data_IF_976800663419
#
_entry.id   IF_976800663419
#
_cell.length_a   1.000
_cell.length_b   1.000
_cell.length_c   1.000
_cell.angle_alpha   90.00
_cell.angle_beta   90.00
_cell.angle_gamma   90.00
#
_symmetry.space_group_name_H-M   'P 1'
#
loop_
_entity.id
_entity.type
_entity.pdbx_description
1 polymer ?
#
# COMPACT_ATOMS: atom_id res chain seq x y z
N UNK A 1 -35.39 6.79 0.90
CA UNK A 1 -34.38 7.28 0.08
C UNK A 1 -33.56 5.75 -0.21
N UNK A 2 -33.37 5.05 1.26
CA UNK A 2 -32.17 4.27 1.23
C UNK A 2 -32.86 2.52 0.44
N UNK A 3 -34.15 2.90 -0.01
CA UNK A 3 -34.66 1.27 -0.59
C UNK A 3 -34.49 1.44 -2.00
N UNK A 4 -34.38 2.18 -3.01
CA UNK A 4 -34.26 2.32 -4.19
C UNK A 4 -32.60 1.86 -4.42
N UNK A 5 -31.50 1.93 -3.79
CA UNK A 5 -30.09 1.46 -4.31
C UNK A 5 -29.66 0.30 -3.97
N UNK A 6 -30.44 -0.60 -3.46
CA UNK A 6 -29.84 -1.49 -2.71
C UNK A 6 -28.50 -1.46 -1.72
N UNK A 7 -27.96 -0.46 -1.12
CA UNK A 7 -26.99 -0.56 -0.32
C UNK A 7 -27.31 -0.27 0.86
N UNK A 8 -27.29 -0.88 1.75
CA UNK A 8 -27.64 -1.04 3.45
C UNK A 8 -26.54 0.22 3.81
N UNK A 9 -27.35 1.22 4.96
CA UNK A 9 -26.57 2.33 5.64
C UNK A 9 -25.62 1.90 6.61
N UNK A 10 -25.34 0.20 6.40
CA UNK A 10 -24.27 -0.25 7.16
C UNK A 10 -23.15 -0.08 6.25
N UNK A 11 -23.22 -0.56 4.57
CA UNK A 11 -22.56 -0.57 3.46
C UNK A 11 -21.77 0.87 3.40
N UNK A 12 -22.92 1.69 3.17
CA UNK A 12 -22.45 3.24 3.07
C UNK A 12 -21.10 4.01 4.05
N UNK A 13 -21.14 3.59 5.56
CA UNK A 13 -20.09 3.43 6.64
C UNK A 13 -18.57 2.95 6.03
N UNK A 14 -19.06 1.67 5.68
CA UNK A 14 -17.82 0.49 5.12
C UNK A 14 -17.21 1.64 4.04
N UNK A 15 -18.10 1.88 2.58
CA UNK A 15 -17.64 2.50 1.55
C UNK A 15 -16.89 4.22 2.21
N UNK A 16 -17.57 4.72 2.44
CA UNK A 16 -17.44 5.84 3.17
C UNK A 16 -15.31 5.57 3.90
N UNK A 17 -15.19 4.30 4.37
CA UNK A 17 -13.80 4.27 5.57
C UNK A 17 -12.73 3.92 4.37
N UNK A 18 -13.78 2.96 3.31
CA UNK A 18 -12.58 2.94 2.19
C UNK A 18 -12.03 3.92 1.14
N UNK A 19 -13.43 5.28 0.75
CA UNK A 19 -13.19 5.91 0.43
C UNK A 19 -11.58 6.99 1.05
N UNK A 20 -11.45 7.50 2.39
CA UNK A 20 -10.80 7.32 2.86
C UNK A 20 -9.28 6.93 2.93
N UNK A 21 -9.37 5.64 2.67
CA UNK A 21 -8.02 4.73 2.77
C UNK A 21 -7.32 4.89 1.24
N UNK A 22 -8.58 5.17 0.34
CA UNK A 22 -8.05 5.29 -0.72
C UNK A 22 -7.70 6.76 -0.66
N UNK A 23 -8.53 7.81 -0.42
CA UNK A 23 -7.38 9.29 -0.31
C UNK A 23 -6.26 9.18 0.11
N UNK A 24 -6.04 8.49 1.07
CA UNK A 24 -4.53 7.84 1.90
C UNK A 24 -3.21 8.08 1.10
N UNK A 25 -3.79 6.67 0.20
CA UNK A 25 -3.14 6.22 -0.78
C UNK A 25 -2.63 6.99 -1.67
N UNK A 26 -3.55 7.96 -2.22
CA UNK A 26 -3.15 9.08 -3.15
C UNK A 26 -2.15 10.30 -2.36
N UNK A 27 -2.76 10.53 -1.10
CA UNK A 27 -1.67 11.33 -0.29
C UNK A 27 -0.18 10.48 -0.61
N UNK A 28 0.28 9.38 -0.22
CA UNK A 28 1.29 8.63 0.08
C UNK A 28 2.25 8.76 -1.57
N UNK A 29 0.97 8.16 -2.50
CA UNK A 29 1.66 9.06 -3.87
C UNK A 29 2.29 9.81 -4.57
N UNK A 30 1.32 10.78 -3.76
CA UNK A 30 1.95 12.48 -3.71
C UNK A 30 3.21 12.91 -3.57
N UNK A 31 3.62 12.11 -1.83
CA UNK A 31 4.55 12.33 -1.41
C UNK A 31 6.04 11.34 -1.70
N UNK A 32 5.24 10.14 -2.46
CA UNK A 32 6.33 9.55 -3.38
C UNK A 32 7.15 10.27 -4.24
N UNK A 33 6.21 11.21 -5.03
CA UNK A 33 6.62 12.05 -5.77
C UNK A 33 7.22 12.90 -5.69
N UNK A 34 6.91 13.49 -4.65
CA UNK A 34 7.82 14.92 -4.29
C UNK A 34 9.48 14.24 -4.10
N UNK A 35 9.29 13.02 -2.96
CA UNK A 35 10.59 12.67 -3.14
C UNK A 35 11.79 11.87 -4.46
N UNK A 36 11.13 11.69 -5.24
CA UNK A 36 11.36 10.97 -6.36
C UNK A 36 12.31 12.36 -7.23
N UNK A 37 11.47 13.91 -7.05
CA UNK A 37 11.62 14.65 -7.57
C UNK A 37 13.63 15.08 -6.92
N UNK A 38 13.39 15.05 -5.38
CA UNK A 38 14.47 14.90 -5.03
C UNK A 38 15.53 14.16 -5.03
N UNK A 39 15.59 12.75 -5.67
CA UNK A 39 16.57 11.81 -6.33
C UNK A 39 16.84 12.18 -7.66
N UNK A 40 16.42 13.16 -8.23
CA UNK A 40 17.12 13.41 -9.88
C UNK A 40 18.46 13.40 -10.00
N UNK A 41 18.82 13.57 -9.16
CA UNK A 41 20.37 14.03 -9.31
C UNK A 41 21.13 13.46 -8.45
N UNK A 42 20.96 12.59 -7.50
CA UNK A 42 21.50 11.14 -7.05
C UNK A 42 21.41 9.97 -8.17
N UNK A 43 22.92 9.30 -7.92
CA UNK A 43 23.04 8.16 -8.37
C UNK A 43 22.95 6.85 -7.43
N UNK A 44 21.80 5.90 -7.52
CA UNK A 44 22.09 5.11 -6.95
C UNK A 44 22.36 3.64 -7.10
N UNK A 45 23.37 3.15 -6.03
CA UNK A 45 24.24 1.97 -6.61
C UNK A 45 23.79 1.07 -6.13
N UNK A 46 24.18 -0.46 -6.68
CA UNK A 46 23.29 -2.35 -6.49
C UNK A 46 22.27 -2.25 -7.06
N UNK A 47 21.62 -3.02 -6.33
CA UNK A 47 20.09 -3.52 -6.61
C UNK A 47 19.15 -2.55 -6.02
N UNK A 48 19.56 -1.79 -5.79
CA UNK A 48 18.66 -1.00 -4.43
C UNK A 48 16.83 -0.59 -5.44
N UNK A 49 17.28 -0.16 -6.66
CA UNK A 49 16.33 0.00 -7.69
C UNK A 49 15.15 -0.77 -7.72
N UNK A 50 15.83 -2.17 -7.98
CA UNK A 50 15.39 -3.37 -8.57
C UNK A 50 14.50 -3.73 -7.46
N UNK A 51 14.88 -3.70 -6.19
CA UNK A 51 14.55 -4.15 -4.81
C UNK A 51 13.14 -3.57 -4.43
N UNK A 52 13.68 -1.77 -4.82
CA UNK A 52 12.23 -0.63 -4.72
C UNK A 52 11.07 -0.66 -5.71
N UNK A 53 11.49 -1.47 -6.76
CA UNK A 53 10.40 -1.60 -8.10
C UNK A 53 9.66 -3.11 -7.53
N UNK A 54 10.38 -3.95 -6.94
CA UNK A 54 9.57 -5.16 -6.54
C UNK A 54 8.80 -4.87 -5.59
N UNK A 55 9.47 -4.08 -4.44
CA UNK A 55 8.44 -4.00 -3.66
C UNK A 55 7.00 -3.47 -3.90
N UNK A 56 7.32 -2.13 -4.84
CA UNK A 56 6.02 -1.08 -5.52
C UNK A 56 5.03 -2.32 -5.86
N UNK A 57 5.66 -2.99 -6.71
CA UNK A 57 5.19 -4.25 -7.28
C UNK A 57 3.81 -4.75 -6.93
N UNK A 58 4.66 -5.40 -5.66
CA UNK A 58 4.19 -6.43 -4.39
C UNK A 58 2.58 -5.70 -3.92
N UNK A 59 3.20 -4.07 -3.59
CA UNK A 59 2.15 -3.19 -2.95
C UNK A 59 0.98 -2.95 -3.80
N UNK A 60 1.42 -2.80 -5.09
CA UNK A 60 0.41 -1.90 -5.94
C UNK A 60 -0.51 -3.25 -6.12
N UNK A 61 -0.14 -4.58 -6.40
CA UNK A 61 -1.00 -5.56 -6.97
C UNK A 61 -2.10 -6.00 -5.52
N UNK A 62 -1.14 -5.73 -4.47
CA UNK A 62 -2.17 -5.97 -2.93
C UNK A 62 -2.82 -4.90 -2.94
N UNK A 63 -3.21 -3.61 -3.33
CA UNK A 63 -3.55 -2.96 -3.22
C UNK A 63 -4.80 -2.43 -4.22
N UNK A 64 -5.02 -3.23 -5.35
CA UNK A 64 -5.74 -3.73 -6.50
C UNK A 64 -6.39 -4.98 -5.82
N UNK A 65 -6.07 -5.65 -5.22
CA UNK A 65 -6.59 -6.93 -5.01
C UNK A 65 -7.40 -6.44 -3.82
N UNK A 66 -7.14 -5.59 -2.95
CA UNK A 66 -7.87 -5.02 -1.67
C UNK A 66 -9.05 -4.34 -2.20
N UNK A 67 -9.15 -3.44 -3.38
CA UNK A 67 -10.45 -2.52 -3.45
C UNK A 67 -11.07 -3.54 -4.51
N UNK A 68 -10.39 -4.92 -5.27
CA UNK A 68 -11.69 -5.93 -5.95
C UNK A 68 -11.92 -6.75 -4.87
N UNK A 69 -11.37 -6.95 -3.77
CA UNK A 69 -12.14 -7.94 -2.71
C UNK A 69 -13.06 -7.18 -1.94
N UNK A 70 -13.22 -6.12 -1.81
CA UNK A 70 -14.40 -5.23 -1.28
C UNK A 70 -15.51 -5.10 -1.85
N UNK A 71 -15.18 -4.78 -2.90
CA UNK A 71 -16.57 -3.93 -4.43
C UNK A 71 -16.79 -6.04 -4.59
N UNK A 72 -16.24 -6.81 -4.18
CA UNK A 72 -16.68 -8.16 -5.16
C UNK A 72 -17.31 -9.08 -3.80
N UNK A 73 -17.05 -8.20 -2.25
CA UNK A 73 -17.12 -9.01 -1.12
C UNK A 73 -16.28 -10.50 -1.22
N UNK A 74 -15.16 -10.16 -2.13
CA UNK A 74 -14.61 -11.84 -2.05
C UNK A 74 -13.74 -11.98 -0.51
N UNK A 75 -13.91 -12.54 0.82
CA UNK A 75 -13.46 -12.91 1.85
C UNK A 75 -11.75 -13.67 0.92
N UNK A 76 -11.97 -14.67 -0.14
CA UNK A 76 -11.08 -15.30 -0.37
C UNK A 76 -9.47 -14.14 -0.60
N UNK A 77 -10.21 -13.38 -1.58
CA UNK A 77 -9.22 -12.21 -2.30
C UNK A 77 -8.61 -11.05 -0.99
N UNK A 78 -9.40 -11.17 -0.13
CA UNK A 78 -8.70 -10.61 1.44
C UNK A 78 -8.00 -10.71 2.35
N UNK A 79 -7.72 -12.24 2.11
CA UNK A 79 -7.33 -13.32 2.57
C UNK A 79 -5.64 -13.03 2.09
N UNK A 80 -5.62 -13.19 0.77
CA UNK A 80 -4.66 -13.38 0.00
C UNK A 80 -3.69 -12.10 -0.25
N UNK A 81 -4.53 -10.68 0.31
CA UNK A 81 -4.25 -9.28 0.91
C UNK A 81 -3.10 -9.25 1.76
N UNK A 82 -3.50 -10.15 2.86
CA UNK A 82 -2.94 -10.28 4.37
C UNK A 82 -1.53 -10.85 4.10
N UNK A 83 -1.48 -12.10 3.49
CA UNK A 83 -0.56 -13.25 3.45
C UNK A 83 0.20 -12.52 2.66
N UNK A 84 0.38 -11.66 1.85
CA UNK A 84 1.86 -10.77 1.77
C UNK A 84 2.19 -9.98 2.78
N UNK A 85 1.80 -10.20 3.78
CA UNK A 85 2.48 -9.08 5.04
C UNK A 85 4.21 -9.70 4.91
N UNK A 86 4.15 -11.08 4.82
CA UNK A 86 5.74 -11.95 5.11
C UNK A 86 6.63 -10.94 4.08
N UNK A 87 6.36 -11.03 3.03
CA UNK A 87 7.21 -10.67 2.13
C UNK A 87 6.80 -9.21 1.24
N UNK A 88 6.43 -8.40 1.75
CA UNK A 88 6.39 -7.34 1.79
C UNK A 88 7.39 -6.62 3.19
N UNK A 89 7.58 -7.39 4.27
CA UNK A 89 7.77 -7.24 5.33
C UNK A 89 9.77 -7.48 5.20
N UNK A 90 10.00 -8.95 4.24
CA UNK A 90 11.54 -8.93 4.15
C UNK A 90 11.58 -8.29 2.82
N UNK A 91 10.97 -7.61 1.90
CA UNK A 91 11.38 -6.52 0.75
C UNK A 91 12.10 -5.55 1.80
N UNK A 92 10.59 -5.07 2.34
CA UNK A 92 11.49 -3.52 3.34
C UNK A 92 12.47 -3.75 3.67
N UNK A 93 12.57 -4.97 4.52
CA UNK A 93 14.27 -5.02 5.16
C UNK A 93 15.30 -4.93 4.75
N UNK A 94 15.37 -5.62 3.42
CA UNK A 94 15.93 -5.57 2.52
C UNK A 94 16.65 -4.56 1.67
N UNK A 95 15.90 -3.67 1.80
CA UNK A 95 16.10 -1.87 0.63
C UNK A 95 16.38 -1.38 2.18
N UNK A 96 15.52 -1.58 3.26
CA UNK A 96 16.67 -0.64 4.50
C UNK A 96 17.89 -1.08 4.37
N UNK A 97 18.42 -2.36 4.28
CA UNK A 97 19.53 -2.65 4.60
C UNK A 97 20.36 -2.14 3.53
N UNK A 98 20.01 -2.50 2.06
CA UNK A 98 21.06 -1.79 0.54
C UNK A 98 20.53 -0.22 1.21
N UNK A 99 20.06 0.78 1.88
CA UNK A 99 20.04 2.02 2.13
C UNK A 99 20.98 2.68 2.67
N UNK A 100 21.43 1.66 3.52
CA UNK A 100 22.77 1.79 4.32
C UNK A 100 23.99 2.22 3.49
N UNK A 101 24.24 1.15 2.51
CA UNK A 101 25.34 1.23 1.92
C UNK A 101 25.11 2.63 0.65
N UNK A 102 24.26 3.70 0.74
CA UNK A 102 24.06 4.48 0.19
C UNK A 102 24.34 5.74 0.53
N UNK A 103 25.01 6.93 0.10
CA UNK A 103 25.15 8.29 0.73
C UNK A 103 24.19 8.37 1.84
N UNK A 104 24.35 9.40 2.34
CA UNK A 104 23.33 10.33 3.64
C UNK A 104 21.81 10.40 3.06
N UNK A 105 22.34 11.25 2.16
CA UNK A 105 20.96 11.54 1.55
C UNK A 105 20.07 10.60 1.05
N UNK A 106 20.37 9.81 -0.36
CA UNK A 106 19.90 8.74 -0.49
C UNK A 106 19.32 7.96 0.50
N UNK A 107 20.49 7.09 0.82
CA UNK A 107 20.13 6.99 2.41
C UNK A 107 18.66 7.31 2.90
N UNK A 108 18.10 8.51 3.03
CA UNK A 108 17.17 9.19 4.17
C UNK A 108 16.22 9.11 2.62
N UNK A 109 16.04 9.09 1.43
CA UNK A 109 14.95 9.37 0.72
C UNK A 109 14.62 8.17 0.76
N UNK A 110 15.63 6.92 0.14
CA UNK A 110 15.12 5.88 0.02
C UNK A 110 14.26 5.49 1.00
N UNK A 111 14.96 5.13 2.57
CA UNK A 111 13.89 4.98 3.06
C UNK A 111 12.88 5.45 3.29
N UNK A 112 12.45 6.78 3.33
CA UNK A 112 11.32 7.55 3.05
C UNK A 112 10.11 7.04 2.32
N UNK A 113 10.84 6.95 1.01
CA UNK A 113 9.96 6.31 -0.11
C UNK A 113 9.44 4.51 0.02
N UNK A 114 10.79 4.17 0.73
CA UNK A 114 10.12 2.92 0.91
C UNK A 114 8.90 2.45 2.14
N UNK A 115 8.94 3.40 3.66
CA UNK A 115 8.52 3.56 4.22
C UNK A 115 6.89 4.16 3.54
N UNK A 116 6.60 5.05 2.65
CA UNK A 116 5.41 5.46 1.85
C UNK A 116 4.69 3.80 1.55
N UNK A 117 5.50 3.47 0.78
CA UNK A 117 5.15 2.69 0.04
C UNK A 117 4.56 1.26 0.77
N UNK A 118 5.07 1.26 2.46
CA UNK A 118 4.92 0.15 3.17
C UNK A 118 2.96 0.68 3.81
N UNK A 119 3.13 1.91 4.33
CA UNK A 119 1.55 2.48 4.53
C UNK A 119 0.74 2.30 3.33
N UNK A 120 0.88 2.33 2.03
CA UNK A 120 0.25 2.01 1.12
C UNK A 120 -0.98 0.44 1.48
N UNK A 121 0.75 -0.49 1.17
CA UNK A 121 0.03 -1.92 2.26
C UNK A 121 -0.86 -2.18 3.06
N UNK A 122 -0.16 -1.15 4.38
CA UNK A 122 -1.03 -1.48 5.61
C UNK A 122 -2.45 -0.61 4.98
N UNK A 123 -2.65 0.53 4.44
CA UNK A 123 -4.08 0.36 4.04
C UNK A 123 -4.61 -0.32 2.83
N UNK A 124 -4.27 -1.27 2.27
CA UNK A 124 -4.55 -2.53 1.57
C UNK A 124 -5.15 -3.46 2.78
N UNK A 125 -4.64 -3.57 3.42
CA UNK A 125 -4.99 -4.43 4.56
C UNK A 125 -6.00 -3.72 5.33
N UNK A 126 -6.25 -2.68 5.18
CA UNK A 126 -7.27 -1.98 6.27
C UNK A 126 -8.96 -2.82 5.28
N UNK A 127 -8.45 -2.12 3.94
CA UNK A 127 -9.76 -2.21 3.32
C UNK A 127 -10.40 -4.08 3.19
N UNK A 128 -8.82 -4.33 3.10
CA UNK A 128 -9.05 -6.24 2.73
C UNK A 128 -10.13 -6.42 4.21
N UNK A 129 -10.19 -6.20 5.65
CA UNK A 129 -10.64 -6.16 6.85
C UNK A 129 -12.09 -5.58 6.88
N UNK A 130 -12.21 -4.78 5.97
CA UNK A 130 -13.84 -4.41 5.59
C UNK A 130 -14.31 -5.11 4.78
N UNK A 131 -13.86 -6.21 4.01
CA UNK A 131 -14.13 -6.99 3.41
C UNK A 131 -14.78 -8.45 4.40
N UNK A 132 -14.24 -8.27 5.72
CA UNK A 132 -14.60 -9.49 6.01
C UNK A 132 -15.72 -8.96 7.31
N UNK A 133 -16.53 -10.48 6.88
CA UNK A 133 -18.49 -10.58 7.64
C UNK A 133 -17.38 -10.12 9.40
N UNK A 134 -18.39 -9.07 9.53
CA UNK A 134 -18.54 -9.04 11.15
C UNK A 134 -19.15 -9.96 12.06
N UNK A 135 -18.50 -10.37 12.70
CA UNK A 135 -19.01 -11.43 14.13
C UNK A 135 -20.48 -10.68 14.70
N UNK A 136 -21.30 -11.08 14.18
CA UNK A 136 -22.63 -10.87 15.21
C UNK A 136 -22.88 -11.67 16.80
#
# INVERSE_FOLDING_TARGET
MSERLEVHPIDCLDYRLVASLVESVGDQSAQIANEAVQMKDLKLEGEVTESLLNLHRIVHEAYEDAVNAFLSKSISLANSVRDRQEEIEVSHNKIKSLAKAQPAEASRLLLSVTSLIKRIYDHSVDISDLTMPRIR
#
